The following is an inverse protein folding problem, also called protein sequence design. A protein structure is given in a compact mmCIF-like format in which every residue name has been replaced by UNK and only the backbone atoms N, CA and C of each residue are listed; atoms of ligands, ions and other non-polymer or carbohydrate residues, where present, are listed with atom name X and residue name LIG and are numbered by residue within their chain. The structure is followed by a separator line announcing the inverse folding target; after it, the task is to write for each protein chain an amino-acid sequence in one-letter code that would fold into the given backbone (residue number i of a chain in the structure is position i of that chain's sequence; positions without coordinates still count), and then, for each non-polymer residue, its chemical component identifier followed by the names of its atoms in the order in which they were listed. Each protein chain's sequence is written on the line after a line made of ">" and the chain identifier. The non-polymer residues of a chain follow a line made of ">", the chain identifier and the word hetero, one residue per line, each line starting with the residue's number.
data_IF_143460686194
#
_entry.id   IF_143460686194
#
_cell.length_a   1.000
_cell.length_b   1.000
_cell.length_c   1.000
_cell.angle_alpha   90.00
_cell.angle_beta   90.00
_cell.angle_gamma   90.00
#
_symmetry.space_group_name_H-M   'P 1'
#
loop_
_entity.id
_entity.type
_entity.pdbx_description
1 polymer ?
2 non-polymer ?
3 non-polymer ?
4 non-polymer ?
5 water ?
#
# COMPACT_ATOMS: atom_id res chain seq x y z
N UNK A 8 -1.72 -21.39 1.53
CA UNK A 8 -2.08 -20.55 0.40
C UNK A 8 -0.88 -19.72 -0.06
N UNK A 9 -0.99 -19.10 -1.23
CA UNK A 9 0.09 -18.30 -1.80
C UNK A 9 -0.25 -16.81 -1.81
N UNK A 10 0.41 -16.04 -0.93
CA UNK A 10 0.09 -14.65 -0.57
C UNK A 10 0.13 -13.65 -1.74
N UNK A 11 1.01 -13.84 -2.71
CA UNK A 11 1.06 -12.93 -3.85
C UNK A 11 -0.16 -13.10 -4.76
N UNK A 12 -0.69 -14.31 -4.84
CA UNK A 12 -1.83 -14.61 -5.70
C UNK A 12 -3.12 -14.09 -5.08
N UNK A 13 -3.17 -14.04 -3.75
CA UNK A 13 -4.30 -13.43 -3.07
C UNK A 13 -4.29 -11.94 -3.29
N UNK A 14 -3.09 -11.35 -3.31
CA UNK A 14 -2.94 -9.93 -3.57
C UNK A 14 -3.36 -9.58 -5.01
N UNK A 15 -2.79 -10.28 -5.98
CA UNK A 15 -3.09 -10.01 -7.39
C UNK A 15 -4.57 -10.20 -7.71
N UNK A 16 -5.15 -11.29 -7.20
CA UNK A 16 -6.56 -11.59 -7.45
C UNK A 16 -7.49 -10.51 -6.90
N UNK A 17 -7.19 -10.05 -5.68
CA UNK A 17 -8.02 -9.05 -5.01
C UNK A 17 -7.91 -7.66 -5.64
N UNK A 18 -6.71 -7.28 -6.05
CA UNK A 18 -6.50 -5.97 -6.64
C UNK A 18 -6.89 -5.89 -8.11
N UNK A 19 -6.88 -7.03 -8.80
CA UNK A 19 -7.42 -7.11 -10.16
C UNK A 19 -8.89 -6.69 -10.11
N UNK A 20 -9.63 -7.19 -9.11
CA UNK A 20 -11.05 -6.90 -8.96
C UNK A 20 -11.30 -5.42 -8.71
N UNK A 21 -10.49 -4.83 -7.84
CA UNK A 21 -10.59 -3.40 -7.57
C UNK A 21 -10.29 -2.58 -8.82
N UNK A 22 -9.32 -3.05 -9.60
CA UNK A 22 -8.92 -2.38 -10.83
C UNK A 22 -10.09 -2.33 -11.82
N UNK A 23 -10.80 -3.45 -11.93
CA UNK A 23 -11.97 -3.53 -12.80
C UNK A 23 -13.02 -2.51 -12.37
N UNK A 24 -13.18 -2.36 -11.05
CA UNK A 24 -14.13 -1.42 -10.51
C UNK A 24 -13.77 0.04 -10.84
N UNK A 25 -12.53 0.44 -10.58
CA UNK A 25 -12.12 1.81 -10.86
C UNK A 25 -11.91 2.11 -12.34
N UNK A 26 -11.75 1.06 -13.14
CA UNK A 26 -11.68 1.22 -14.60
C UNK A 26 -13.07 1.36 -15.23
N UNK A 27 -14.11 1.02 -14.45
CA UNK A 27 -15.49 1.10 -14.92
C UNK A 27 -15.95 2.55 -14.97
N UNK A 28 -17.00 2.84 -15.77
CA UNK A 28 -17.54 4.20 -15.91
C UNK A 28 -17.98 4.85 -14.59
N UNK A 29 -18.71 4.11 -13.75
CA UNK A 29 -19.16 4.65 -12.48
C UNK A 29 -18.71 3.80 -11.29
N UNK A 30 -17.49 4.07 -10.80
CA UNK A 30 -16.88 3.24 -9.76
C UNK A 30 -17.57 3.41 -8.41
N UNK A 31 -17.84 2.29 -7.76
CA UNK A 31 -18.26 2.31 -6.37
C UNK A 31 -17.40 1.30 -5.63
N UNK A 32 -16.43 1.80 -4.88
CA UNK A 32 -15.49 0.94 -4.17
C UNK A 32 -15.97 0.71 -2.74
N UNK A 33 -16.39 -0.52 -2.45
CA UNK A 33 -16.87 -0.88 -1.10
C UNK A 33 -15.74 -0.86 -0.09
N UNK A 34 -15.97 -0.26 1.07
CA UNK A 34 -14.96 -0.18 2.10
C UNK A 34 -14.54 -1.57 2.57
N UNK A 35 -15.48 -2.53 2.53
CA UNK A 35 -15.16 -3.90 2.91
C UNK A 35 -14.19 -4.56 1.95
N UNK A 36 -14.50 -4.53 0.67
CA UNK A 36 -13.66 -5.13 -0.35
C UNK A 36 -12.29 -4.45 -0.41
N UNK A 37 -12.31 -3.12 -0.34
CA UNK A 37 -11.08 -2.34 -0.37
C UNK A 37 -10.16 -2.63 0.81
N UNK A 38 -10.71 -2.51 2.02
CA UNK A 38 -9.92 -2.72 3.24
C UNK A 38 -9.39 -4.15 3.35
N UNK A 39 -10.18 -5.12 2.92
CA UNK A 39 -9.72 -6.51 2.92
C UNK A 39 -8.51 -6.71 2.02
N UNK A 40 -8.56 -6.13 0.83
CA UNK A 40 -7.47 -6.23 -0.12
C UNK A 40 -6.19 -5.60 0.42
N UNK A 41 -6.33 -4.49 1.11
CA UNK A 41 -5.19 -3.77 1.66
C UNK A 41 -4.52 -4.56 2.78
N UNK A 42 -5.29 -5.37 3.51
CA UNK A 42 -4.74 -6.15 4.61
C UNK A 42 -3.92 -7.33 4.10
N UNK A 43 -4.10 -7.67 2.83
CA UNK A 43 -3.35 -8.74 2.19
C UNK A 43 -1.93 -8.27 1.90
N UNK A 44 -1.73 -6.96 1.91
CA UNK A 44 -0.43 -6.38 1.61
C UNK A 44 0.45 -6.30 2.87
N UNK A 45 -0.20 -6.15 4.02
CA UNK A 45 0.48 -6.02 5.31
C UNK A 45 1.63 -7.00 5.60
N UNK A 46 1.44 -8.31 5.33
CA UNK A 46 2.55 -9.25 5.56
C UNK A 46 3.84 -8.90 4.81
N UNK A 47 3.73 -8.19 3.69
CA UNK A 47 4.91 -7.83 2.90
C UNK A 47 5.92 -7.01 3.69
N UNK A 48 5.45 -6.07 4.50
CA UNK A 48 6.35 -5.23 5.28
C UNK A 48 7.11 -6.03 6.34
N UNK A 49 6.44 -7.03 6.92
CA UNK A 49 7.07 -7.88 7.90
C UNK A 49 8.18 -8.71 7.27
N UNK A 50 7.95 -9.16 6.04
CA UNK A 50 8.92 -9.94 5.29
C UNK A 50 10.22 -9.18 5.06
N UNK A 51 10.10 -7.89 4.79
CA UNK A 51 11.25 -7.04 4.52
C UNK A 51 12.06 -6.77 5.77
N UNK A 52 11.43 -6.93 6.94
CA UNK A 52 12.15 -6.90 8.21
C UNK A 52 12.07 -5.61 8.99
N UNK A 53 13.01 -5.44 9.91
CA UNK A 53 13.00 -4.34 10.89
C UNK A 53 12.95 -2.93 10.27
N UNK A 54 13.52 -2.78 9.08
CA UNK A 54 13.52 -1.48 8.39
C UNK A 54 12.10 -0.95 8.15
N UNK A 55 11.15 -1.86 7.94
CA UNK A 55 9.79 -1.46 7.62
C UNK A 55 8.80 -1.62 8.77
N UNK A 56 9.34 -1.62 9.99
CA UNK A 56 8.51 -1.72 11.19
C UNK A 56 7.58 -0.51 11.31
N UNK A 57 7.98 0.62 10.72
CA UNK A 57 7.16 1.82 10.72
C UNK A 57 5.78 1.56 10.09
N UNK A 58 5.70 0.52 9.26
CA UNK A 58 4.46 0.23 8.57
C UNK A 58 3.36 -0.29 9.50
N UNK A 59 3.74 -0.71 10.70
CA UNK A 59 2.76 -1.14 11.69
C UNK A 59 1.84 0.04 12.03
N UNK A 60 2.46 1.16 12.35
CA UNK A 60 1.73 2.37 12.69
C UNK A 60 1.29 3.16 11.45
N UNK A 61 2.14 3.22 10.44
CA UNK A 61 1.83 4.00 9.23
C UNK A 61 0.90 3.30 8.23
N UNK A 62 0.76 1.98 8.34
CA UNK A 62 -0.08 1.25 7.39
C UNK A 62 -1.09 0.29 8.04
N UNK A 63 -0.58 -0.63 8.84
CA UNK A 63 -1.43 -1.67 9.45
C UNK A 63 -2.55 -1.08 10.32
N UNK A 64 -2.22 -0.11 11.16
CA UNK A 64 -3.21 0.55 12.00
C UNK A 64 -4.19 1.34 11.15
N UNK A 65 -3.70 1.84 10.02
CA UNK A 65 -4.55 2.60 9.12
C UNK A 65 -5.55 1.69 8.41
N UNK A 66 -5.10 0.48 8.04
CA UNK A 66 -5.98 -0.50 7.44
C UNK A 66 -6.98 -1.03 8.47
N UNK A 67 -6.51 -1.32 9.68
CA UNK A 67 -7.37 -1.77 10.77
C UNK A 67 -8.57 -0.84 10.97
N UNK A 68 -8.32 0.46 10.93
CA UNK A 68 -9.36 1.47 11.07
C UNK A 68 -10.41 1.37 9.97
N UNK A 69 -9.97 1.19 8.74
CA UNK A 69 -10.88 1.10 7.61
C UNK A 69 -11.71 -0.18 7.65
N UNK A 70 -11.14 -1.24 8.22
CA UNK A 70 -11.86 -2.48 8.43
C UNK A 70 -12.99 -2.28 9.43
N UNK A 71 -12.72 -1.49 10.47
CA UNK A 71 -13.74 -1.11 11.44
C UNK A 71 -14.89 -0.38 10.77
N UNK A 72 -14.54 0.67 10.02
CA UNK A 72 -15.52 1.53 9.36
C UNK A 72 -16.34 0.80 8.31
N UNK A 73 -15.78 -0.29 7.78
CA UNK A 73 -16.42 -1.03 6.70
C UNK A 73 -17.76 -1.65 7.12
N UNK A 74 -17.97 -1.79 8.43
CA UNK A 74 -19.20 -2.39 8.94
C UNK A 74 -20.38 -1.41 8.89
N UNK A 75 -20.09 -0.12 8.81
CA UNK A 75 -21.13 0.91 8.89
C UNK A 75 -21.15 1.87 7.70
N UNK A 76 -20.11 1.82 6.88
CA UNK A 76 -20.00 2.73 5.73
C UNK A 76 -19.88 1.97 4.42
N UNK A 77 -20.71 2.36 3.45
CA UNK A 77 -20.79 1.66 2.18
C UNK A 77 -19.52 1.75 1.33
N UNK A 78 -19.21 2.95 0.84
CA UNK A 78 -18.11 3.13 -0.10
C UNK A 78 -17.08 4.15 0.38
N UNK A 79 -15.98 4.25 -0.36
CA UNK A 79 -14.92 5.21 -0.06
C UNK A 79 -15.42 6.64 -0.26
N UNK A 80 -16.22 6.84 -1.29
CA UNK A 80 -16.83 8.13 -1.59
C UNK A 80 -17.72 8.59 -0.43
N UNK A 81 -18.60 7.70 0.02
CA UNK A 81 -19.48 7.99 1.15
C UNK A 81 -18.68 8.26 2.42
N UNK A 82 -17.61 7.49 2.60
CA UNK A 82 -16.75 7.62 3.77
C UNK A 82 -16.11 9.00 3.84
N UNK A 83 -15.60 9.46 2.70
CA UNK A 83 -14.97 10.78 2.65
C UNK A 83 -15.97 11.91 2.77
N UNK A 84 -17.15 11.75 2.17
CA UNK A 84 -18.21 12.74 2.26
C UNK A 84 -18.61 13.01 3.71
N UNK A 85 -18.65 11.98 4.54
CA UNK A 85 -18.96 12.12 5.96
C UNK A 85 -17.94 13.03 6.66
N UNK A 86 -16.66 12.80 6.39
CA UNK A 86 -15.60 13.58 7.03
C UNK A 86 -15.58 15.02 6.52
N UNK A 87 -15.89 15.21 5.24
CA UNK A 87 -16.00 16.54 4.66
C UNK A 87 -17.16 17.29 5.33
N UNK A 88 -18.28 16.58 5.49
CA UNK A 88 -19.46 17.14 6.13
C UNK A 88 -19.21 17.51 7.59
N UNK A 89 -18.50 16.65 8.31
CA UNK A 89 -18.19 16.86 9.72
C UNK A 89 -16.97 17.75 9.91
N UNK A 90 -16.34 18.15 8.81
CA UNK A 90 -15.14 19.00 8.82
C UNK A 90 -14.00 18.36 9.63
N UNK A 91 -13.83 17.05 9.48
CA UNK A 91 -12.80 16.34 10.22
C UNK A 91 -11.87 15.57 9.29
N UNK A 92 -11.62 16.12 8.11
CA UNK A 92 -10.79 15.44 7.11
C UNK A 92 -9.36 15.18 7.61
N UNK A 93 -8.71 16.22 8.11
CA UNK A 93 -7.32 16.10 8.54
C UNK A 93 -7.16 15.77 10.02
N UNK A 94 -8.28 15.44 10.68
CA UNK A 94 -8.25 15.09 12.09
C UNK A 94 -7.56 13.75 12.30
N UNK A 95 -6.72 13.68 13.32
CA UNK A 95 -6.00 12.46 13.67
C UNK A 95 -6.99 11.33 13.95
N UNK A 96 -6.86 10.23 13.21
CA UNK A 96 -7.71 9.08 13.41
C UNK A 96 -8.95 9.07 12.52
N UNK A 97 -9.12 10.11 11.72
CA UNK A 97 -10.25 10.16 10.79
C UNK A 97 -10.06 9.15 9.67
N UNK A 98 -11.16 8.64 9.14
CA UNK A 98 -11.12 7.63 8.10
C UNK A 98 -10.47 8.15 6.82
N UNK A 99 -10.68 9.43 6.52
CA UNK A 99 -10.14 10.02 5.31
C UNK A 99 -8.63 10.18 5.41
N UNK A 100 -8.17 10.62 6.58
CA UNK A 100 -6.74 10.73 6.83
C UNK A 100 -6.07 9.37 6.74
N UNK A 101 -6.69 8.37 7.36
CA UNK A 101 -6.17 7.01 7.32
C UNK A 101 -6.18 6.42 5.91
N UNK A 102 -7.19 6.79 5.12
CA UNK A 102 -7.27 6.38 3.73
C UNK A 102 -6.09 6.90 2.93
N UNK A 103 -5.69 8.14 3.20
CA UNK A 103 -4.55 8.73 2.53
C UNK A 103 -3.25 7.97 2.85
N UNK A 104 -3.11 7.58 4.11
CA UNK A 104 -1.93 6.82 4.52
C UNK A 104 -1.90 5.42 3.90
N UNK A 105 -3.08 4.81 3.80
CA UNK A 105 -3.20 3.50 3.16
C UNK A 105 -2.80 3.58 1.70
N UNK A 106 -3.15 4.68 1.06
CA UNK A 106 -2.79 4.94 -0.33
C UNK A 106 -1.27 4.91 -0.51
N UNK A 107 -0.56 5.56 0.41
CA UNK A 107 0.89 5.63 0.33
C UNK A 107 1.54 4.24 0.46
N UNK A 108 0.99 3.41 1.32
CA UNK A 108 1.50 2.06 1.50
C UNK A 108 1.33 1.26 0.24
N UNK A 109 0.17 1.38 -0.40
CA UNK A 109 -0.09 0.69 -1.66
C UNK A 109 0.90 1.17 -2.71
N UNK A 110 1.17 2.47 -2.70
CA UNK A 110 2.08 3.07 -3.67
C UNK A 110 3.51 2.56 -3.46
N UNK A 111 3.94 2.47 -2.21
CA UNK A 111 5.29 1.99 -1.91
C UNK A 111 5.50 0.57 -2.39
N UNK A 112 4.48 -0.27 -2.26
CA UNK A 112 4.58 -1.65 -2.69
C UNK A 112 4.61 -1.74 -4.23
N UNK A 113 3.85 -0.87 -4.87
CA UNK A 113 3.87 -0.76 -6.33
C UNK A 113 5.29 -0.42 -6.82
N UNK A 114 5.89 0.61 -6.22
CA UNK A 114 7.26 0.98 -6.58
C UNK A 114 8.25 -0.13 -6.22
N UNK A 115 8.03 -0.77 -5.07
CA UNK A 115 8.87 -1.88 -4.64
C UNK A 115 8.86 -3.00 -5.67
N UNK A 116 7.66 -3.40 -6.08
CA UNK A 116 7.52 -4.46 -7.07
C UNK A 116 8.16 -4.09 -8.41
N UNK A 117 7.90 -2.87 -8.88
CA UNK A 117 8.50 -2.38 -10.11
C UNK A 117 10.03 -2.51 -10.10
N UNK A 118 10.63 -2.15 -8.97
CA UNK A 118 12.08 -2.18 -8.84
C UNK A 118 12.62 -3.60 -8.71
N UNK A 119 11.87 -4.46 -8.03
CA UNK A 119 12.24 -5.87 -7.95
C UNK A 119 12.22 -6.52 -9.32
N UNK A 120 11.16 -6.26 -10.09
CA UNK A 120 11.08 -6.75 -11.45
C UNK A 120 12.23 -6.24 -12.32
N UNK A 121 12.57 -4.96 -12.17
CA UNK A 121 13.65 -4.35 -12.95
C UNK A 121 15.02 -4.92 -12.60
N UNK A 122 15.23 -5.25 -11.33
CA UNK A 122 16.53 -5.67 -10.84
C UNK A 122 16.67 -7.19 -10.77
N UNK A 123 15.99 -7.88 -11.68
CA UNK A 123 16.09 -9.34 -11.76
C UNK A 123 17.51 -9.74 -12.16
N UNK A 124 18.04 -10.79 -11.53
CA UNK A 124 19.43 -11.16 -11.73
C UNK A 124 20.31 -10.60 -10.63
N UNK A 125 19.73 -9.75 -9.79
CA UNK A 125 20.42 -9.20 -8.63
C UNK A 125 19.78 -9.77 -7.37
N UNK A 126 20.57 -10.48 -6.57
CA UNK A 126 20.02 -11.14 -5.39
C UNK A 126 19.82 -10.20 -4.20
N UNK A 127 20.25 -8.95 -4.35
CA UNK A 127 20.11 -7.96 -3.29
C UNK A 127 18.82 -7.14 -3.46
N UNK A 128 18.13 -6.90 -2.34
CA UNK A 128 16.90 -6.10 -2.34
C UNK A 128 17.16 -4.66 -1.93
N UNK A 129 18.43 -4.32 -1.71
CA UNK A 129 18.82 -2.99 -1.21
C UNK A 129 18.24 -1.85 -2.05
N UNK A 130 18.50 -1.85 -3.35
CA UNK A 130 17.99 -0.79 -4.22
C UNK A 130 16.46 -0.69 -4.29
N UNK A 131 15.76 -1.81 -4.56
CA UNK A 131 14.29 -1.73 -4.58
C UNK A 131 13.70 -1.20 -3.26
N UNK A 132 14.23 -1.67 -2.14
CA UNK A 132 13.74 -1.28 -0.83
C UNK A 132 14.07 0.19 -0.52
N UNK A 133 15.28 0.59 -0.86
CA UNK A 133 15.76 1.94 -0.58
C UNK A 133 15.05 2.96 -1.46
N UNK A 134 14.87 2.62 -2.74
CA UNK A 134 14.23 3.52 -3.68
C UNK A 134 12.72 3.66 -3.41
N UNK A 135 12.07 2.55 -3.08
CA UNK A 135 10.64 2.60 -2.79
C UNK A 135 10.37 3.42 -1.53
N UNK A 136 11.21 3.24 -0.51
CA UNK A 136 11.06 4.00 0.73
C UNK A 136 11.31 5.49 0.52
N UNK A 137 12.39 5.82 -0.19
CA UNK A 137 12.80 7.19 -0.42
C UNK A 137 11.75 7.99 -1.20
N UNK A 138 11.07 7.31 -2.12
CA UNK A 138 10.07 7.98 -2.95
C UNK A 138 8.78 8.25 -2.18
N UNK A 139 8.30 7.25 -1.44
CA UNK A 139 6.98 7.33 -0.84
C UNK A 139 6.95 7.78 0.63
N UNK A 140 7.82 7.23 1.46
CA UNK A 140 7.71 7.45 2.90
C UNK A 140 8.70 8.46 3.49
N UNK A 141 9.92 8.48 2.97
CA UNK A 141 10.97 9.37 3.48
C UNK A 141 10.57 10.85 3.62
N UNK A 142 9.81 11.40 2.65
CA UNK A 142 9.41 12.80 2.84
C UNK A 142 8.40 13.01 3.98
N UNK A 143 7.88 11.93 4.55
CA UNK A 143 6.90 12.05 5.63
C UNK A 143 7.46 11.63 6.98
N UNK A 144 8.77 11.37 7.03
CA UNK A 144 9.41 10.85 8.22
C UNK A 144 10.49 11.80 8.73
N UNK A 145 10.58 11.94 10.05
CA UNK A 145 11.61 12.74 10.67
C UNK A 145 12.96 12.02 10.64
N UNK A 146 13.99 12.71 11.14
CA UNK A 146 15.36 12.23 11.04
C UNK A 146 15.57 10.86 11.69
N UNK A 147 15.06 10.70 12.90
CA UNK A 147 15.21 9.45 13.66
C UNK A 147 14.71 8.23 12.89
N UNK A 148 13.49 8.32 12.37
CA UNK A 148 12.89 7.22 11.61
C UNK A 148 13.71 6.91 10.36
N UNK A 149 14.07 7.94 9.60
CA UNK A 149 14.84 7.73 8.38
C UNK A 149 16.19 7.05 8.67
N UNK A 150 16.82 7.43 9.77
CA UNK A 150 18.07 6.78 10.18
C UNK A 150 17.84 5.35 10.62
N UNK A 151 16.79 5.09 11.39
CA UNK A 151 16.45 3.74 11.80
C UNK A 151 16.14 2.85 10.60
N UNK A 152 15.38 3.38 9.64
CA UNK A 152 15.06 2.64 8.43
C UNK A 152 16.33 2.30 7.63
N UNK A 153 17.22 3.28 7.50
CA UNK A 153 18.47 3.09 6.78
C UNK A 153 19.31 1.98 7.40
N UNK A 154 19.40 2.00 8.74
CA UNK A 154 20.10 0.95 9.47
C UNK A 154 19.47 -0.42 9.24
N UNK A 155 18.14 -0.45 9.25
CA UNK A 155 17.41 -1.70 9.05
C UNK A 155 17.56 -2.29 7.67
N UNK A 156 18.01 -1.49 6.70
CA UNK A 156 18.24 -1.98 5.35
C UNK A 156 19.32 -3.07 5.32
N UNK A 157 20.23 -3.05 6.29
CA UNK A 157 21.25 -4.10 6.41
C UNK A 157 20.67 -5.45 6.81
N UNK A 158 19.43 -5.43 7.31
CA UNK A 158 18.79 -6.66 7.78
C UNK A 158 17.75 -7.18 6.79
N UNK A 159 17.75 -6.62 5.59
CA UNK A 159 16.88 -7.10 4.52
C UNK A 159 17.18 -8.56 4.19
N UNK A 160 16.13 -9.33 3.87
CA UNK A 160 16.36 -10.69 3.38
C UNK A 160 16.93 -10.64 1.96
N UNK A 161 17.57 -11.71 1.50
CA UNK A 161 18.00 -11.76 0.11
C UNK A 161 16.75 -11.86 -0.77
N UNK A 162 16.89 -11.52 -2.04
CA UNK A 162 15.77 -11.61 -2.99
C UNK A 162 15.23 -13.04 -3.03
N UNK A 163 16.14 -14.01 -3.11
CA UNK A 163 15.78 -15.41 -3.15
C UNK A 163 15.05 -15.83 -1.88
N UNK A 164 15.46 -15.26 -0.75
CA UNK A 164 14.86 -15.56 0.53
C UNK A 164 13.43 -15.01 0.61
N UNK A 165 13.25 -13.76 0.16
CA UNK A 165 11.93 -13.15 0.10
C UNK A 165 10.95 -13.98 -0.72
N UNK A 166 11.39 -14.38 -1.91
CA UNK A 166 10.56 -15.19 -2.79
C UNK A 166 10.17 -16.50 -2.11
N UNK A 167 11.10 -17.05 -1.34
CA UNK A 167 10.85 -18.29 -0.60
C UNK A 167 9.76 -18.08 0.47
N UNK A 168 9.81 -16.96 1.16
CA UNK A 168 8.77 -16.59 2.13
C UNK A 168 7.40 -16.45 1.45
N UNK A 169 7.40 -15.88 0.25
CA UNK A 169 6.16 -15.65 -0.51
C UNK A 169 5.71 -16.89 -1.26
N UNK A 170 6.56 -17.91 -1.31
CA UNK A 170 6.26 -19.21 -1.90
C UNK A 170 6.12 -19.19 -3.42
N UNK A 171 7.04 -18.51 -4.08
CA UNK A 171 7.04 -18.43 -5.53
C UNK A 171 8.45 -18.54 -6.08
N UNK A 172 8.58 -19.01 -7.31
CA UNK A 172 9.85 -18.91 -8.03
C UNK A 172 9.86 -17.58 -8.77
N UNK A 173 11.01 -17.24 -9.39
CA UNK A 173 11.16 -15.98 -10.11
C UNK A 173 10.02 -15.72 -11.11
N UNK A 174 9.73 -16.72 -11.95
CA UNK A 174 8.73 -16.58 -13.01
C UNK A 174 7.33 -16.29 -12.51
N UNK A 175 6.90 -17.02 -11.47
CA UNK A 175 5.56 -16.84 -10.94
C UNK A 175 5.45 -15.57 -10.11
N UNK A 176 6.54 -15.20 -9.44
CA UNK A 176 6.55 -13.97 -8.65
C UNK A 176 6.47 -12.77 -9.58
N UNK A 177 7.15 -12.86 -10.72
CA UNK A 177 7.17 -11.77 -11.68
C UNK A 177 5.78 -11.51 -12.24
N UNK A 178 5.03 -12.58 -12.47
CA UNK A 178 3.67 -12.46 -13.01
C UNK A 178 2.70 -11.78 -12.05
N UNK A 179 2.69 -12.22 -10.80
CA UNK A 179 1.75 -11.68 -9.82
C UNK A 179 2.14 -10.30 -9.29
N UNK A 180 3.44 -10.07 -9.15
CA UNK A 180 3.93 -8.75 -8.80
C UNK A 180 3.60 -7.74 -9.90
N UNK A 181 3.78 -8.13 -11.15
CA UNK A 181 3.44 -7.26 -12.28
C UNK A 181 1.94 -7.06 -12.37
N UNK A 182 1.19 -8.09 -11.98
CA UNK A 182 -0.27 -8.00 -11.94
C UNK A 182 -0.72 -6.98 -10.91
N UNK A 183 -0.05 -6.93 -9.76
CA UNK A 183 -0.39 -5.94 -8.74
C UNK A 183 -0.08 -4.54 -9.24
N UNK A 184 1.09 -4.38 -9.86
CA UNK A 184 1.49 -3.11 -10.45
C UNK A 184 0.45 -2.62 -11.47
N UNK A 185 -0.02 -3.50 -12.34
CA UNK A 185 -1.04 -3.15 -13.33
C UNK A 185 -2.38 -2.78 -12.69
N UNK A 186 -2.70 -3.41 -11.56
CA UNK A 186 -3.97 -3.19 -10.88
C UNK A 186 -3.93 -1.96 -9.97
N UNK A 187 -2.82 -1.76 -9.28
CA UNK A 187 -2.73 -0.70 -8.28
C UNK A 187 -2.52 0.68 -8.91
N UNK A 188 -1.92 0.70 -10.10
CA UNK A 188 -1.71 1.97 -10.81
C UNK A 188 -3.00 2.80 -10.98
N UNK A 189 -4.06 2.21 -11.57
CA UNK A 189 -5.27 3.02 -11.68
C UNK A 189 -6.01 3.18 -10.34
N UNK A 190 -5.83 2.24 -9.41
CA UNK A 190 -6.44 2.35 -8.08
C UNK A 190 -5.84 3.54 -7.32
N UNK A 191 -4.52 3.67 -7.38
CA UNK A 191 -3.82 4.76 -6.70
C UNK A 191 -4.22 6.10 -7.32
N UNK A 192 -4.37 6.13 -8.63
CA UNK A 192 -4.87 7.31 -9.34
C UNK A 192 -6.28 7.67 -8.90
N UNK A 193 -7.15 6.66 -8.80
CA UNK A 193 -8.53 6.88 -8.35
C UNK A 193 -8.56 7.44 -6.93
N UNK A 194 -7.74 6.89 -6.04
CA UNK A 194 -7.69 7.35 -4.67
C UNK A 194 -7.20 8.80 -4.58
N UNK A 195 -6.12 9.11 -5.30
CA UNK A 195 -5.60 10.46 -5.36
C UNK A 195 -6.67 11.45 -5.78
N UNK A 196 -7.42 11.11 -6.82
CA UNK A 196 -8.42 12.02 -7.36
C UNK A 196 -9.60 12.29 -6.42
N UNK A 197 -9.90 11.33 -5.55
CA UNK A 197 -10.93 11.53 -4.53
C UNK A 197 -10.56 12.72 -3.65
N UNK A 198 -9.26 12.90 -3.42
CA UNK A 198 -8.77 14.02 -2.62
C UNK A 198 -8.65 15.30 -3.45
N UNK A 199 -8.01 15.17 -4.61
CA UNK A 199 -7.67 16.32 -5.44
C UNK A 199 -8.88 17.02 -6.03
N UNK A 200 -9.92 16.25 -6.35
CA UNK A 200 -11.12 16.80 -6.94
C UNK A 200 -11.89 17.65 -5.94
N UNK A 201 -11.60 17.46 -4.66
CA UNK A 201 -12.22 18.26 -3.61
C UNK A 201 -11.23 19.25 -3.01
N UNK A 202 -10.09 19.42 -3.67
CA UNK A 202 -9.01 20.31 -3.19
C UNK A 202 -8.57 19.98 -1.77
N UNK A 203 -8.57 18.70 -1.42
CA UNK A 203 -8.20 18.28 -0.08
C UNK A 203 -6.69 18.13 0.08
N UNK A 204 -5.98 18.06 -1.05
CA UNK A 204 -4.54 17.82 -1.03
C UNK A 204 -4.22 16.37 -0.71
N UNK A 205 -2.97 15.96 -0.97
CA UNK A 205 -2.54 14.58 -0.72
C UNK A 205 -1.16 14.47 -0.05
N UNK A 206 -0.62 15.58 0.43
CA UNK A 206 0.74 15.57 0.97
C UNK A 206 0.78 15.84 2.48
N UNK A 207 -0.35 15.61 3.16
CA UNK A 207 -0.45 15.88 4.58
C UNK A 207 -0.63 14.59 5.38
X LIG B 1 14.27 -0.49 19.46
X LIG B 1 13.08 -0.85 18.57
X LIG B 1 12.60 0.40 17.81
X LIG B 1 12.46 0.07 16.33
X LIG B 1 10.98 0.20 15.92
X LIG B 1 10.61 1.72 15.76
X LIG B 1 9.29 1.85 14.93
X LIG B 1 9.35 3.14 14.06
X LIG B 1 8.34 4.19 14.62
X LIG B 1 6.94 3.93 14.01
X LIG B 1 6.17 5.26 13.93
X LIG B 1 5.44 5.55 12.81
X LIG B 1 4.64 6.86 12.70
X LIG B 1 4.37 7.36 13.96
X LIG B 1 5.47 7.88 11.92
X LIG B 1 4.63 8.93 11.50
X LIG B 1 6.57 8.44 12.81
X LIG B 1 7.44 9.32 12.03
X LIG B 1 7.48 10.90 12.34
X LIG B 1 8.46 11.49 11.38
X LIG B 1 7.81 11.20 13.75
X LIG B 1 6.08 11.46 11.90
X LIG B 1 5.89 12.89 11.65
X LIG B 1 5.21 13.56 12.88
X LIG B 1 5.78 14.89 13.12
X LIG B 1 5.14 15.48 14.27
X LIG B 1 5.59 15.71 11.98
X LIG B 1 7.17 14.76 13.38
X LIG B 1 14.92 -1.80 20.02
X LIG B 1 15.85 -1.46 21.20
X LIG B 1 16.48 -2.74 21.76
X LIG C 1 15.99 2.87 17.56
X LIG C 1 15.60 4.32 17.12
X LIG C 1 14.11 4.33 16.64
X LIG C 1 13.52 5.75 16.84
X LIG C 1 11.96 5.71 16.62
X LIG C 1 11.29 6.72 17.57
X LIG C 1 9.99 7.23 16.91
X LIG C 1 9.78 8.58 16.80
X LIG C 1 8.51 9.14 16.13
X LIG C 1 7.46 8.24 16.32
X LIG C 1 8.16 10.47 16.76
X LIG C 1 6.92 10.93 16.25
X LIG C 1 8.06 10.32 18.28
X LIG C 1 6.68 9.93 18.64
X LIG C 1 6.13 10.21 20.12
X LIG C 1 4.97 9.29 20.31
X LIG C 1 5.76 11.63 20.33
X LIG C 1 7.25 9.71 21.12
X LIG C 1 7.10 9.93 22.55
X LIG C 1 8.50 10.02 23.21
X LIG C 1 8.48 9.46 24.56
X LIG C 1 7.50 10.16 25.37
X LIG C 1 8.14 8.08 24.51
X LIG C 1 9.76 9.60 25.16
X LIG D 1 -0.92 9.71 11.59
X LIG D 1 -2.31 9.81 11.15
X LIG D 1 -0.84 8.84 12.77
X LIG D 1 -0.10 9.14 10.52
X LIG D 1 -0.41 11.03 11.93
X LIG E 1 18.52 11.63 4.81
X LIG E 1 17.84 11.08 5.99
X LIG E 1 17.69 11.40 3.63
X LIG E 1 18.74 13.06 4.99
X LIG E 1 19.81 10.96 4.66
X LIG F 1 -3.03 -8.83 -14.95
X LIG F 1 -4.22 -8.88 -15.80
X LIG F 1 -2.67 -10.19 -14.55
X LIG F 1 -1.93 -8.23 -15.67
X LIG F 1 -3.33 -8.03 -13.76
X LIG G 1 1.47 -22.83 -10.92
X LIG G 1 0.37 -22.25 -11.70
X LIG G 1 2.07 -23.93 -11.67
X LIG G 1 0.94 -23.34 -9.66
X LIG G 1 2.48 -21.81 -10.66
X LIG H 1 7.37 14.44 17.69
X LIG H 1 6.61 13.68 16.71
X LIG H 1 7.87 13.54 18.72
X LIG H 1 8.48 15.10 17.03
X LIG H 1 6.49 15.43 18.32
X LIG I 1 11.50 1.91 11.11
X LIG I 1 10.78 0.84 10.49
X LIG I 1 12.19 1.43 12.38
X LIG I 1 13.14 0.40 12.06
X LIG J 1 -16.15 11.85 -2.50
X LIG J 1 -16.99 12.99 -2.74
X LIG J 1 -14.75 12.30 -2.12
X LIG J 1 -14.15 12.99 -3.22
#
# INVERSE_FOLDING_TARGET
>A
SMADSEADKPLRKISAAFKKLAIIVNSPNPEVPVTQFSHACSLVSPLFGCLGIAFKFAEMDYVAKVDDLVRASSSISTLVVMMDKDIEADCVRKAGSHTRNLLRVKRGLDMVKVLFEQIIASEGDNSLKDPATKSYAQVFAPHHGWAIRKAVSLGMYALPTRAHLLNMLKEDEAAAKIHMQSYVNSSAPLITYLDNLFLSKQLGIDW
>B hetero
1 SPU C11 C14 C17 C20 C23 C26 C29 C32 C35 C38 C41 C43 C45 O47 C49 N51 C54 O57 P58 O59 O60 O61 C62 C65 N68 C70 C74 C78 C21 C22 C231
>C hetero
1 SPU C23 C26 C29 C32 C35 C38 C41 C43 C45 O47 C49 N51 C54 O57 P58 O59 O60 O61 C62 C65 N68 C70 C74 C78
>D hetero
1 SO4 S O1 O2 O3 O4
>E hetero
1 SO4 S O1 O2 O3 O4
>F hetero
1 SO4 S O1 O2 O3 O4
>G hetero
1 SO4 S O1 O2 O3 O4
>H hetero
1 SO4 S O1 O2 O3 O4
>I hetero
1 EDO C1 O1 C2 O2
>J hetero
1 EDO C1 O1 C2 O2
#
